data_IF_871857497681
#
_entry.id   IF_871857497681
#
_cell.length_a   1.000
_cell.length_b   1.000
_cell.length_c   1.000
_cell.angle_alpha   90.00
_cell.angle_beta   90.00
_cell.angle_gamma   90.00
#
_symmetry.space_group_name_H-M   'P 1'
#
loop_
_entity.id
_entity.type
_entity.pdbx_description
1 polymer ?
#
# COMPACT_ATOMS: atom_id res chain seq x y z
N UNK A 1 -10.09 -2.38 -1.56
CA UNK A 1 -11.40 -2.57 -0.58
C UNK A 1 -12.58 -2.88 -0.74
N UNK A 2 -12.96 -1.75 -1.56
CA UNK A 2 -14.34 -1.38 -2.25
C UNK A 2 -14.13 -2.31 -3.67
N UNK A 3 -13.03 -2.02 -4.25
CA UNK A 3 -13.04 -3.22 -4.95
C UNK A 3 -12.89 -4.52 -5.14
N UNK A 4 -12.69 -5.26 -4.25
CA UNK A 4 -13.01 -6.49 -4.08
C UNK A 4 -14.17 -7.03 -4.17
N UNK A 5 -15.12 -6.03 -3.87
CA UNK A 5 -16.67 -6.35 -3.73
C UNK A 5 -17.33 -6.13 -5.05
N UNK A 6 -16.97 -4.74 -5.80
CA UNK A 6 -17.42 -3.77 -6.67
C UNK A 6 -16.73 -3.62 -7.87
N UNK A 7 -15.54 -5.06 -7.65
CA UNK A 7 -14.92 -4.54 -9.28
C UNK A 7 -13.67 -3.82 -9.26
N UNK A 8 -12.73 -4.20 -9.87
CA UNK A 8 -11.55 -2.95 -10.45
C UNK A 8 -11.82 -2.34 -11.14
N UNK A 9 -12.58 -1.12 -11.26
CA UNK A 9 -12.85 -0.07 -11.72
C UNK A 9 -12.13 1.20 -11.38
N UNK A 10 -11.87 1.96 -12.32
CA UNK A 10 -11.29 3.24 -12.22
C UNK A 10 -11.81 4.04 -11.10
N UNK A 11 -13.14 3.84 -11.49
CA UNK A 11 -14.04 5.34 -10.34
C UNK A 11 -14.14 4.49 -9.06
N UNK A 12 -14.05 3.29 -9.04
CA UNK A 12 -13.84 2.55 -7.35
C UNK A 12 -12.72 2.54 -6.88
N UNK A 13 -11.45 2.24 -7.81
CA UNK A 13 -10.27 2.86 -7.27
C UNK A 13 -10.15 4.20 -6.72
N UNK A 14 -10.76 5.38 -7.69
CA UNK A 14 -10.44 6.63 -6.83
C UNK A 14 -11.51 6.94 -5.88
N UNK A 15 -12.87 6.61 -5.45
CA UNK A 15 -13.26 6.48 -4.94
C UNK A 15 -12.86 5.85 -3.41
N UNK A 16 -12.36 4.76 -3.46
CA UNK A 16 -11.73 4.21 -2.34
C UNK A 16 -10.61 4.85 -1.32
N UNK A 17 -9.65 5.07 -2.29
CA UNK A 17 -8.34 6.22 -2.13
C UNK A 17 -8.95 7.14 -1.37
N UNK A 18 -9.90 7.69 -2.02
CA UNK A 18 -10.83 9.09 -1.39
C UNK A 18 -10.80 8.62 0.06
N UNK A 19 -11.76 7.89 0.11
CA UNK A 19 -12.30 7.47 1.65
C UNK A 19 -11.19 6.99 3.08
N UNK A 20 -10.33 6.48 2.25
CA UNK A 20 -8.85 5.94 2.73
C UNK A 20 -8.45 7.59 3.09
N UNK A 21 -8.12 8.72 2.76
CA UNK A 21 -7.73 10.09 2.91
C UNK A 21 -8.86 10.88 2.96
N UNK A 22 -9.48 10.79 3.66
CA UNK A 22 -10.79 11.97 4.22
C UNK A 22 -10.70 13.09 3.72
N UNK A 23 -9.07 13.42 4.62
CA UNK A 23 -8.98 15.06 4.81
C UNK A 23 -8.03 15.55 4.21
N UNK A 24 -7.81 15.10 3.69
CA UNK A 24 -6.31 15.50 2.65
C UNK A 24 -6.99 16.01 1.03
N UNK A 25 -6.74 17.17 0.76
CA UNK A 25 -6.71 17.71 -0.56
C UNK A 25 -5.75 17.37 -1.68
N UNK A 26 -6.02 17.04 -2.60
CA UNK A 26 -4.85 15.99 -3.32
C UNK A 26 -5.38 16.62 -4.91
N UNK A 27 -4.68 17.03 -5.58
CA UNK A 27 -4.60 17.31 -6.84
C UNK A 27 -4.76 15.97 -7.87
N UNK A 28 -4.92 16.12 -8.94
CA UNK A 28 -5.50 15.19 -9.73
C UNK A 28 -4.22 14.18 -9.87
N UNK A 29 -3.06 14.87 -9.76
CA UNK A 29 -1.76 14.16 -10.46
C UNK A 29 -1.67 13.07 -8.89
N UNK A 30 -2.08 13.49 -7.58
CA UNK A 30 -1.55 12.45 -6.63
C UNK A 30 -3.43 11.56 -6.50
N UNK A 31 -4.01 11.89 -6.93
CA UNK A 31 -5.20 10.80 -7.28
C UNK A 31 -4.97 10.08 -7.93
N UNK A 32 -4.65 9.78 -9.17
CA UNK A 32 -4.12 9.45 -10.17
C UNK A 32 -2.90 8.45 -9.76
N UNK A 33 -1.72 8.73 -9.01
CA UNK A 33 -1.14 8.14 -8.34
C UNK A 33 -1.48 7.10 -7.66
N UNK A 34 -2.26 7.67 -6.50
CA UNK A 34 -2.39 7.10 -4.97
C UNK A 34 -3.51 6.12 -5.59
N UNK A 35 -4.44 6.07 -6.57
CA UNK A 35 -5.64 5.27 -7.03
C UNK A 35 -5.21 4.41 -7.99
N UNK A 36 -3.66 4.35 -8.61
CA UNK A 36 -3.46 3.68 -9.10
C UNK A 36 -4.25 4.14 -10.78
N UNK A 37 -4.25 5.09 -11.02
CA UNK A 37 -5.13 4.96 -12.35
C UNK A 37 -3.96 6.03 -13.03
N UNK A 38 -4.70 6.27 -14.64
CA UNK A 38 -3.92 7.08 -15.69
C UNK A 38 -4.82 8.62 -15.64
N UNK A 39 -3.61 9.72 -15.52
CA UNK A 39 -4.59 11.00 -15.28
C UNK A 39 -5.35 11.17 -16.38
N UNK A 40 -5.55 10.26 -17.54
CA UNK A 40 -6.53 10.70 -18.96
C UNK A 40 -7.40 9.95 -18.33
N UNK A 41 -7.82 8.92 -18.12
CA UNK A 41 -8.65 8.36 -16.79
C UNK A 41 -9.21 8.66 -15.98
N UNK A 42 -9.03 9.24 -15.17
CA UNK A 42 -9.24 10.01 -14.00
C UNK A 42 -10.13 11.20 -14.62
N UNK A 43 -9.40 12.12 -15.70
CA UNK A 43 -9.91 13.33 -15.95
C UNK A 43 -11.53 12.57 -16.81
N UNK A 44 -11.62 11.48 -17.54
CA UNK A 44 -12.81 10.93 -18.07
C UNK A 44 -13.91 11.36 -16.83
N UNK A 45 -13.85 11.31 -15.50
CA UNK A 45 -14.99 10.84 -14.63
C UNK A 45 -14.94 11.72 -13.31
N UNK A 46 -13.60 12.28 -13.51
CA UNK A 46 -13.25 13.29 -11.69
C UNK A 46 -14.53 14.61 -11.92
N UNK A 47 -14.67 15.23 -13.20
CA UNK A 47 -15.82 16.41 -13.06
C UNK A 47 -17.35 15.87 -12.84
N UNK A 48 -17.84 14.51 -12.99
CA UNK A 48 -18.82 13.81 -12.70
C UNK A 48 -18.58 13.30 -10.78
N UNK A 49 -17.91 13.44 -10.79
CA UNK A 49 -17.54 13.29 -9.22
C UNK A 49 -18.36 14.39 -8.48
N UNK A 50 -17.43 15.73 -8.96
CA UNK A 50 -17.49 16.95 -8.48
C UNK A 50 -19.05 17.44 -8.41
N UNK A 51 -19.71 17.26 -9.89
CA UNK A 51 -21.21 17.26 -10.26
C UNK A 51 -21.67 16.73 -9.44
N UNK A 52 -22.10 15.45 -8.86
CA UNK A 52 -22.47 14.58 -8.23
C UNK A 52 -22.39 15.15 -6.47
N UNK A 53 -21.22 15.80 -6.24
CA UNK A 53 -21.10 16.05 -4.95
C UNK A 53 -20.62 15.92 -4.01
N UNK A 54 -19.67 14.36 -4.58
CA UNK A 54 -18.78 13.44 -4.00
C UNK A 54 -17.55 13.83 -3.70
N UNK A 55 -17.15 15.27 -4.76
CA UNK A 55 -15.82 15.58 -4.27
C UNK A 55 -15.56 16.91 -4.53
N UNK A 56 -15.16 17.87 -3.64
CA UNK A 56 -14.95 19.23 -3.38
C UNK A 56 -13.76 19.74 -4.67
N UNK A 57 -13.69 20.42 -5.30
CA UNK A 57 -12.81 21.29 -6.18
C UNK A 57 -12.20 22.43 -5.60
N UNK A 58 -11.38 22.69 -5.14
CA UNK A 58 -10.86 24.02 -4.20
C UNK A 58 -10.37 24.92 -5.07
N UNK A 59 -10.08 25.95 -5.00
CA UNK A 59 -9.81 27.41 -6.09
C UNK A 59 -8.43 27.42 -6.40
N UNK A 60 -7.62 25.95 -5.53
CA UNK A 60 -5.99 26.14 -6.04
C UNK A 60 -6.06 24.55 -6.69
N UNK A 61 -7.02 23.97 -7.42
CA UNK A 61 -7.21 23.09 -8.23
C UNK A 61 -7.23 21.70 -7.52
N UNK A 62 -7.24 21.79 -6.15
CA UNK A 62 -6.46 20.28 -5.57
C UNK A 62 -8.79 19.94 -5.14
N UNK A 63 -8.58 18.60 -5.07
CA UNK A 63 -9.95 17.66 -4.29
C UNK A 63 -9.92 17.56 -3.48
N UNK A 64 -10.81 17.36 -2.87
CA UNK A 64 -11.01 16.53 -1.24
C UNK A 64 -12.27 15.81 -1.25
N UNK A 65 -12.66 15.05 -0.49
CA UNK A 65 -14.15 14.29 0.05
C UNK A 65 -14.84 15.22 0.78
N UNK A 66 -15.89 15.30 -0.23
CA UNK A 66 -17.25 15.69 0.71
C UNK A 66 -17.60 14.85 1.66
N UNK A 67 -17.40 14.93 2.92
CA UNK A 67 -17.82 14.75 4.32
C UNK A 67 -19.29 14.63 4.67
N UNK A 68 -20.14 15.53 3.92
CA UNK A 68 -21.23 15.98 4.19
C UNK A 68 -22.41 15.13 3.06
N UNK A 69 -21.77 14.98 1.86
CA UNK A 69 -22.61 13.88 1.46
C UNK A 69 -23.03 12.74 1.85
N UNK A 70 -24.59 12.58 1.68
CA UNK A 70 -25.51 11.00 1.83
C UNK A 70 -24.53 10.08 1.64
N UNK A 71 -24.21 10.39 0.37
CA UNK A 71 -23.39 9.11 -0.88
C UNK A 71 -22.29 8.79 -0.19
N UNK A 72 -21.42 10.13 0.51
CA UNK A 72 -19.96 9.59 0.59
C UNK A 72 -19.83 8.91 2.23
N UNK A 73 -21.16 9.47 2.93
CA UNK A 73 -21.24 8.82 4.51
C UNK A 73 -22.05 7.75 4.38
N UNK A 74 -22.40 7.50 3.29
CA UNK A 74 -22.99 5.34 3.65
C UNK A 74 -21.74 4.82 2.85
N UNK A 75 -20.92 5.65 1.65
CA UNK A 75 -19.93 4.72 1.03
C UNK A 75 -18.64 4.29 2.58
N UNK A 76 -18.95 5.72 2.71
CA UNK A 76 -17.83 5.06 3.88
C UNK A 76 -18.24 4.39 5.42
N UNK A 77 -19.79 3.97 5.31
CA UNK A 77 -20.03 2.84 6.17
C UNK A 77 -20.05 1.45 5.50
N UNK A 78 -20.18 1.65 4.24
CA UNK A 78 -20.03 0.01 3.46
C UNK A 78 -18.44 0.26 3.77
N UNK A 79 -17.47 0.61 4.08
CA UNK A 79 -15.78 0.33 4.04
C UNK A 79 -15.55 -0.04 5.64
N UNK A 80 -16.21 0.68 5.67
CA UNK A 80 -16.38 0.38 8.17
C UNK A 80 -17.11 -1.69 7.65
N UNK A 81 -18.31 -1.90 7.14
CA UNK A 81 -18.53 -3.17 6.94
C UNK A 81 -17.50 -3.92 6.26
N UNK A 82 -17.06 -3.29 4.98
CA UNK A 82 -16.17 -4.55 4.49
C UNK A 82 -14.73 -4.63 5.63
N UNK A 83 -14.18 -3.66 5.84
CA UNK A 83 -13.16 -3.86 6.66
C UNK A 83 -13.50 -4.27 7.75
N UNK A 84 -14.15 -5.05 8.56
CA UNK A 84 -15.81 -5.62 9.72
C UNK A 84 -15.23 -6.89 9.11
N UNK A 85 -15.50 -7.31 7.82
CA UNK A 85 -15.19 -8.72 7.42
C UNK A 85 -14.19 -9.41 7.48
N UNK A 86 -13.40 -8.16 6.50
CA UNK A 86 -11.84 -8.79 6.14
C UNK A 86 -11.22 -9.25 7.78
N UNK A 87 -11.39 -8.04 8.76
CA UNK A 87 -10.59 -8.54 10.13
C UNK A 87 -11.24 -9.98 10.68
N UNK A 88 -12.17 -9.97 10.43
CA UNK A 88 -13.27 -11.29 11.05
C UNK A 88 -12.89 -12.77 10.42
N UNK A 89 -12.27 -11.99 8.90
CA UNK A 89 -11.58 -13.42 8.42
C UNK A 89 -10.02 -13.96 8.92
N UNK A 90 -9.58 -12.52 9.43
CA UNK A 90 -8.35 -12.80 9.83
C UNK A 90 -8.13 -13.02 11.00
N UNK A 91 -9.37 -13.01 12.12
CA UNK A 91 -9.61 -13.80 13.34
C UNK A 91 -10.11 -14.88 13.39
N UNK A 92 -10.26 -15.68 12.29
CA UNK A 92 -11.19 -16.78 12.01
C UNK A 92 -9.96 -18.12 11.50
N UNK A 93 -8.79 -17.04 11.11
CA UNK A 93 -7.50 -17.79 10.45
C UNK A 93 -6.22 -18.08 11.44
N UNK A 94 -6.44 -16.66 12.65
CA UNK A 94 -5.69 -16.66 13.77
C UNK A 94 -5.72 -18.13 14.69
N UNK A 95 -7.67 -18.01 14.93
CA UNK A 95 -8.17 -19.27 16.03
C UNK A 95 -8.19 -20.30 15.48
N UNK A 96 -7.92 -20.68 14.15
CA UNK A 96 -7.29 -22.10 13.83
C UNK A 96 -5.86 -22.60 14.40
N UNK A 97 -5.67 -23.78 14.85
CA UNK A 97 -4.30 -23.92 15.95
C UNK A 97 -3.32 -23.99 14.76
N UNK A 98 -2.57 -23.10 15.27
CA UNK A 98 -1.18 -23.69 14.56
C UNK A 98 -1.01 -24.89 15.14
N UNK A 99 -0.98 -25.86 14.41
CA UNK A 99 0.85 -26.69 14.46
C UNK A 99 1.90 -26.72 14.44
N UNK A 100 1.65 -26.39 16.03
CA UNK A 100 3.01 -26.09 16.39
C UNK A 100 4.10 -27.22 16.00
N UNK A 101 4.90 -26.05 14.91
CA UNK A 101 6.44 -27.58 14.86
C UNK A 101 6.59 -28.63 15.63
N UNK A 102 6.84 -29.60 15.66
CA UNK A 102 7.87 -29.86 16.29
C UNK A 102 8.98 -29.75 16.48
N UNK A 103 9.75 -30.26 17.70
CA UNK A 103 11.51 -29.51 17.70
C UNK A 103 12.22 -30.27 16.77
N UNK A 104 11.73 -31.44 16.00
CA UNK A 104 12.04 -32.57 14.53
C UNK A 104 12.08 -31.61 13.74
N UNK A 105 10.84 -30.80 13.10
CA UNK A 105 10.64 -30.35 12.39
C UNK A 105 11.24 -28.90 12.16
N UNK A 106 11.10 -28.15 13.31
CA UNK A 106 12.09 -26.96 13.33
C UNK A 106 13.57 -27.55 13.11
N UNK A 107 14.12 -28.37 13.65
CA UNK A 107 15.54 -28.84 13.12
C UNK A 107 16.27 -29.30 11.78
N UNK A 108 14.66 -29.99 11.10
CA UNK A 108 14.72 -29.72 9.56
C UNK A 108 15.02 -28.10 8.96
N UNK A 109 13.99 -27.62 9.67
CA UNK A 109 13.82 -25.81 9.16
C UNK A 109 15.27 -25.02 9.60
N UNK A 110 16.03 -25.62 11.02
CA UNK A 110 17.28 -24.84 11.12
C UNK A 110 17.91 -25.97 11.08
N UNK A 111 17.98 -26.74 10.64
CA UNK A 111 19.52 -27.52 10.20
C UNK A 111 20.93 -26.36 9.42
N UNK A 112 21.99 -26.89 10.53
CA UNK A 112 22.99 -26.65 10.54
C UNK A 112 23.66 -26.65 8.88
N UNK A 113 23.24 -27.41 8.35
CA UNK A 113 24.57 -28.02 7.03
C UNK A 113 22.86 -27.32 6.20
N UNK A 114 22.04 -27.01 6.37
CA UNK A 114 20.91 -26.21 4.98
C UNK A 114 21.64 -24.93 4.93
N UNK A 115 22.03 -25.24 3.18
CA UNK A 115 22.67 -24.14 2.79
C UNK A 115 21.78 -22.61 2.69
N UNK A 116 20.49 -22.49 2.83
CA UNK A 116 19.88 -21.34 3.41
C UNK A 116 20.08 -20.99 4.35
N UNK A 117 20.82 -21.31 5.24
CA UNK A 117 20.84 -20.82 6.84
C UNK A 117 22.52 -20.15 7.19
N UNK A 118 23.16 -20.11 5.87
CA UNK A 118 24.94 -19.88 6.40
C UNK A 118 24.88 -18.96 7.33
N UNK A 119 24.72 -18.21 8.42
CA UNK A 119 24.65 -17.01 8.89
C UNK A 119 25.97 -16.27 8.85
N UNK A 120 26.90 -17.02 8.73
CA UNK A 120 28.08 -17.12 8.53
C UNK A 120 28.71 -16.50 7.49
N UNK A 121 28.32 -16.97 6.46
CA UNK A 121 28.26 -16.47 4.83
C UNK A 121 27.51 -15.12 4.67
N UNK A 122 26.47 -15.18 5.30
CA UNK A 122 25.85 -13.85 5.23
C UNK A 122 26.38 -12.97 6.23
N UNK A 123 26.68 -12.52 6.53
CA UNK A 123 27.42 -11.88 7.78
C UNK A 123 28.22 -11.61 6.25
N UNK A 124 29.46 -12.27 6.37
CA UNK A 124 30.64 -11.88 5.54
C UNK A 124 30.25 -11.63 4.17
N UNK A 125 28.99 -11.71 3.03
CA UNK A 125 28.72 -10.79 2.24
C UNK A 125 28.01 -9.70 2.45
N UNK A 126 27.30 -9.39 4.19
CA UNK A 126 26.76 -8.28 4.37
C UNK A 126 28.24 -7.06 4.55
N UNK A 127 29.04 -7.72 5.05
CA UNK A 127 30.70 -7.09 5.68
C UNK A 127 31.36 -6.57 4.39
N UNK A 128 31.14 -7.34 3.33
CA UNK A 128 31.80 -6.92 1.71
C UNK A 128 31.25 -6.46 1.19
N UNK A 129 29.45 -6.26 1.20
CA UNK A 129 28.79 -5.04 0.68
C UNK A 129 29.11 -3.49 1.82
N UNK A 130 29.27 -3.65 3.30
CA UNK A 130 29.31 -2.57 3.30
C UNK A 130 31.02 -1.79 3.12
N UNK A 131 31.53 -2.41 3.22
CA UNK A 131 33.15 -2.05 2.96
C UNK A 131 33.20 -1.70 1.43
N UNK A 132 32.75 -1.94 0.76
CA UNK A 132 32.43 -1.46 -0.94
C UNK A 132 31.57 -0.42 -1.17
N UNK A 133 30.53 -0.32 -0.15
CA UNK A 133 29.81 0.96 -0.17
C UNK A 133 30.47 2.32 0.39
N UNK A 134 31.28 2.08 1.63
CA UNK A 134 32.07 2.72 2.22
C UNK A 134 33.33 3.46 0.92
N UNK A 135 33.73 2.47 0.16
CA UNK A 135 34.90 2.74 -1.31
C UNK A 135 34.12 3.27 -1.89
N UNK A 136 32.62 3.13 -2.34
CA UNK A 136 32.10 3.78 -3.63
C UNK A 136 31.92 5.11 -2.83
N UNK A 137 32.02 5.81 -1.40
CA UNK A 137 31.07 6.80 -1.03
C UNK A 137 32.44 7.70 -1.29
N UNK A 138 33.68 6.77 -0.81
CA UNK A 138 34.91 7.86 -0.79
C UNK A 138 35.45 8.37 -2.18
N UNK A 139 34.88 7.37 -3.19
CA UNK A 139 35.15 7.64 -4.64
C UNK A 139 33.95 8.41 -4.98
N UNK A 140 32.97 8.86 -4.25
CA UNK A 140 31.69 9.63 -5.00
C UNK A 140 31.97 10.76 -4.42
N UNK A 141 32.58 11.19 -3.52
CA UNK A 141 33.57 12.62 -3.07
C UNK A 141 34.48 13.27 -3.58
N UNK A 142 34.79 12.34 -4.85
CA UNK A 142 35.76 12.74 -6.01
C UNK A 142 35.35 12.77 -6.83
N UNK A 143 33.97 12.23 -7.19
CA UNK A 143 33.68 11.82 -9.08
C UNK A 143 32.22 12.51 -9.10
N UNK A 144 31.73 12.61 -7.64
CA UNK A 144 30.27 12.64 -7.96
C UNK A 144 28.95 12.18 -8.30
N UNK A 145 29.68 10.50 -8.31
CA UNK A 145 29.04 9.90 -9.21
C UNK A 145 28.75 8.82 -8.55
N UNK A 146 28.16 7.91 -8.80
CA UNK A 146 28.38 6.19 -8.50
C UNK A 146 27.01 6.08 -7.60
N UNK A 147 25.90 6.64 -7.77
CA UNK A 147 24.68 5.71 -6.99
C UNK A 147 24.43 4.84 -7.46
#
# INVERSE_FOLDING_TARGET
>A
MLDEILGDYPQIKVIDYLLMNPFAELSKLQIAVGAEVSRITLNKFIDDLTVKQLVIKNTNSKYHLNLQSPIVIKLNMLLDEVNKMGIAEAMKYADEPYDELSDEELDEIFDENSPDVDLIQLEKEIQIKENYDIYIDDVNENYVLMV
#
